data_IF_581855273017
#
_entry.id   IF_581855273017
#
_cell.length_a   1.000
_cell.length_b   1.000
_cell.length_c   1.000
_cell.angle_alpha   90.00
_cell.angle_beta   90.00
_cell.angle_gamma   90.00
#
_symmetry.space_group_name_H-M   'P 1'
#
loop_
_entity.id
_entity.type
_entity.pdbx_description
1 polymer ?
#
# COMPACT_ATOMS: atom_id res chain seq x y z
N UNK A 1 13.54 -10.98 0.46
CA UNK A 1 11.91 -11.23 0.79
C UNK A 1 11.42 -9.94 0.61
N UNK A 2 10.29 -10.24 -0.36
CA UNK A 2 9.37 -8.67 -0.48
C UNK A 2 7.94 -8.91 0.40
N UNK A 3 7.69 -7.86 1.06
CA UNK A 3 6.90 -7.47 1.58
C UNK A 3 6.01 -6.71 1.59
N UNK A 4 4.60 -6.80 1.29
CA UNK A 4 3.56 -5.89 1.17
C UNK A 4 2.66 -5.44 2.94
N UNK A 5 2.58 -4.46 3.41
CA UNK A 5 2.35 -3.89 4.36
C UNK A 5 1.35 -3.33 4.46
N UNK A 6 -0.01 -3.52 4.92
CA UNK A 6 -1.18 -2.28 5.05
C UNK A 6 -1.12 -1.78 6.49
N UNK A 7 -1.52 -0.66 6.52
CA UNK A 7 -2.36 -0.11 7.87
C UNK A 7 -3.82 0.67 7.71
N UNK A 8 -4.57 0.55 8.42
CA UNK A 8 -5.90 1.00 8.28
C UNK A 8 -6.15 1.68 9.39
N UNK A 9 -7.18 2.91 9.58
CA UNK A 9 -7.89 3.32 10.03
C UNK A 9 -9.08 3.78 9.89
N UNK A 10 -10.30 4.18 10.51
CA UNK A 10 -11.67 4.38 10.22
C UNK A 10 -11.26 5.38 9.03
N UNK A 11 -10.74 6.17 8.94
CA UNK A 11 -10.69 7.24 8.21
C UNK A 11 -8.89 7.37 6.93
N UNK A 12 -8.73 6.66 7.10
CA UNK A 12 -7.48 6.34 6.22
C UNK A 12 -6.79 4.72 6.13
N UNK A 13 -6.03 5.06 5.13
CA UNK A 13 -5.00 3.82 4.15
C UNK A 13 -4.07 4.02 3.93
N UNK A 14 -2.73 3.14 4.48
CA UNK A 14 -1.73 3.13 4.06
C UNK A 14 -1.16 1.22 3.70
N UNK A 15 0.23 1.86 2.36
CA UNK A 15 -0.23 0.78 2.25
C UNK A 15 2.06 0.95 1.47
N UNK A 16 2.61 -0.15 2.32
CA UNK A 16 4.19 -0.03 2.15
C UNK A 16 4.79 -1.07 1.33
N UNK A 17 5.39 -0.73 0.31
CA UNK A 17 6.51 -2.21 -0.32
C UNK A 17 7.62 -2.21 0.55
N UNK A 18 8.18 -3.11 0.94
CA UNK A 18 9.48 -3.63 1.13
C UNK A 18 10.27 -4.68 0.54
N UNK A 19 11.58 -4.83 0.43
CA UNK A 19 12.61 -5.80 0.07
C UNK A 19 13.48 -5.91 0.64
N UNK A 20 13.26 -6.69 1.55
CA UNK A 20 14.70 -6.76 2.05
C UNK A 20 15.17 -6.28 2.96
N UNK A 21 13.90 -5.61 3.77
CA UNK A 21 14.16 -5.05 4.88
C UNK A 21 14.39 -3.02 4.43
N UNK A 22 14.01 -2.71 2.76
CA UNK A 22 14.56 -1.56 2.21
C UNK A 22 13.18 -1.20 1.68
N UNK A 23 12.71 -0.02 1.66
CA UNK A 23 11.35 0.40 1.48
C UNK A 23 11.74 0.98 -0.09
N UNK A 24 10.37 0.47 -0.39
CA UNK A 24 10.52 0.42 -2.13
C UNK A 24 9.57 1.58 -2.46
N UNK A 25 8.51 2.34 -1.77
CA UNK A 25 7.20 2.52 -1.85
C UNK A 25 6.25 2.50 -0.93
N UNK A 26 5.84 3.67 -1.27
CA UNK A 26 4.46 3.74 0.08
C UNK A 26 3.25 4.32 -0.51
N UNK A 27 1.87 4.43 0.34
CA UNK A 27 1.07 5.25 -0.13
C UNK A 27 0.40 5.49 0.78
N UNK A 28 -0.67 6.49 0.92
CA UNK A 28 -1.68 6.99 1.96
C UNK A 28 -2.51 7.69 1.61
N UNK A 29 -3.43 7.50 1.94
CA UNK A 29 -4.98 8.32 1.65
C UNK A 29 -5.63 8.73 2.73
N UNK A 30 -6.37 9.73 3.51
CA UNK A 30 -7.18 10.04 4.34
C UNK A 30 -8.43 10.94 3.64
N UNK A 31 -9.59 9.67 3.28
CA UNK A 31 -10.50 10.33 2.13
C UNK A 31 -11.66 9.94 3.16
N UNK A 32 -11.64 9.62 4.45
CA UNK A 32 -12.76 9.39 5.21
C UNK A 32 -13.54 8.49 4.73
N UNK A 33 -13.09 7.65 3.97
CA UNK A 33 -13.73 6.35 3.21
C UNK A 33 -12.01 5.13 3.17
N UNK A 34 -12.65 3.92 4.20
CA UNK A 34 -11.69 2.92 3.77
C UNK A 34 -11.82 1.82 3.92
N UNK A 35 -12.11 0.79 2.31
CA UNK A 35 -12.53 -0.93 2.21
C UNK A 35 -11.57 -1.41 1.64
N UNK A 36 -12.10 -2.45 1.60
CA UNK A 36 -11.07 -3.50 0.65
C UNK A 36 -10.59 -3.02 -0.73
N UNK A 37 -11.75 -2.39 -1.15
CA UNK A 37 -11.61 -2.08 -3.06
C UNK A 37 -10.41 -1.09 -3.15
N UNK A 38 -10.31 0.04 -2.27
CA UNK A 38 -9.19 1.04 -1.72
C UNK A 38 -7.89 0.44 -1.69
N UNK A 39 -7.78 -0.75 -0.82
CA UNK A 39 -6.85 -1.31 -0.39
C UNK A 39 -5.99 -2.35 -1.91
N UNK A 40 -6.52 -2.59 -2.12
CA UNK A 40 -6.60 -3.46 -3.76
C UNK A 40 -5.66 -2.56 -4.84
N UNK A 41 -6.73 -1.60 -4.33
CA UNK A 41 -6.05 -0.67 -6.00
C UNK A 41 -4.87 0.04 -5.42
N UNK A 42 -4.63 0.16 -4.27
CA UNK A 42 -3.67 0.78 -3.69
C UNK A 42 -2.42 -0.39 -3.97
N UNK A 43 -2.56 -1.40 -3.45
CA UNK A 43 -1.45 -2.60 -3.16
C UNK A 43 -0.99 -2.54 -5.27
N UNK A 44 -1.84 -2.48 -5.97
CA UNK A 44 -2.05 -2.80 -7.37
C UNK A 44 -0.71 -1.85 -7.77
N UNK A 45 -1.62 -0.33 -7.53
CA UNK A 45 -0.36 0.78 -8.31
C UNK A 45 1.27 0.52 -7.53
N UNK A 46 0.81 0.44 -6.18
CA UNK A 46 2.34 0.10 -5.54
C UNK A 46 3.33 -0.75 -6.41
N UNK A 47 2.95 -2.12 -6.22
CA UNK A 47 3.68 -2.93 -6.82
C UNK A 47 3.88 -2.60 -8.64
N UNK A 48 2.80 -1.63 -9.00
CA UNK A 48 3.19 -1.53 -10.40
C UNK A 48 4.51 -0.19 -10.39
N UNK A 49 4.19 0.44 -9.50
CA UNK A 49 4.64 1.67 -9.95
C UNK A 49 6.41 1.12 -9.08
N UNK A 50 6.81 -0.09 -8.22
CA UNK A 50 7.50 -0.37 -7.69
C UNK A 50 8.57 -1.41 -9.04
N UNK A 51 7.63 -1.74 -10.00
CA UNK A 51 8.27 -2.58 -10.72
C UNK A 51 8.00 -3.79 -10.37
N UNK A 52 7.30 -4.16 -9.67
CA UNK A 52 6.76 -6.11 -9.15
C UNK A 52 6.00 -6.66 -9.61
N UNK A 53 5.13 -5.97 -10.53
CA UNK A 53 4.12 -7.17 -11.25
C UNK A 53 4.30 -7.63 -12.60
#
# INVERSE_FOLDING_TARGET
>A
MLILAFETSAKAASAALLEDGKLLGESYQNTGLTHSQTLMVMAENLLHQCGKT
#
